data_IF_930225453236
#
_entry.id   IF_930225453236
#
_cell.length_a   1.000
_cell.length_b   1.000
_cell.length_c   1.000
_cell.angle_alpha   90.00
_cell.angle_beta   90.00
_cell.angle_gamma   90.00
#
_symmetry.space_group_name_H-M   'P 1'
#
loop_
_entity.id
_entity.type
_entity.pdbx_description
1 polymer ?
#
# COMPACT_ATOMS: atom_id res chain seq x y z
N UNK A 1 -9.92 -34.66 14.20
CA UNK A 1 -11.44 -33.80 14.30
C UNK A 1 -12.56 -34.97 14.65
N UNK A 2 -12.68 -36.17 14.53
CA UNK A 2 -13.44 -36.69 15.55
C UNK A 2 -13.49 -36.55 16.46
N UNK A 3 -12.43 -36.90 17.44
CA UNK A 3 -12.17 -36.39 18.64
C UNK A 3 -12.39 -35.24 19.66
N UNK A 4 -12.04 -34.77 18.57
CA UNK A 4 -12.60 -32.77 18.94
C UNK A 4 -14.16 -32.68 18.73
N UNK A 5 -14.96 -32.65 17.96
CA UNK A 5 -16.15 -32.53 17.73
C UNK A 5 -17.11 -33.69 18.69
N UNK A 6 -16.63 -34.33 18.89
CA UNK A 6 -17.59 -35.12 20.17
C UNK A 6 -16.55 -35.46 21.26
N UNK A 7 -16.81 -35.00 22.79
CA UNK A 7 -16.35 -35.43 24.13
C UNK A 7 -16.66 -36.94 24.28
N UNK A 8 -17.48 -37.38 23.90
CA UNK A 8 -18.07 -38.80 24.17
C UNK A 8 -16.99 -40.01 23.62
N UNK A 9 -16.10 -39.44 22.50
CA UNK A 9 -15.13 -40.76 21.87
C UNK A 9 -13.83 -40.70 22.49
N UNK A 10 -13.75 -41.48 23.46
CA UNK A 10 -12.06 -41.98 23.70
C UNK A 10 -11.39 -42.78 22.70
N UNK A 11 -11.78 -43.59 21.80
CA UNK A 11 -10.62 -44.20 20.72
C UNK A 11 -11.42 -44.27 19.41
N UNK A 12 -10.50 -43.91 18.90
CA UNK A 12 -10.69 -43.99 17.46
C UNK A 12 -9.54 -44.70 16.40
N UNK A 13 -10.13 -45.68 15.50
CA UNK A 13 -9.28 -46.68 15.12
C UNK A 13 -9.78 -46.64 13.67
N UNK A 14 -8.36 -46.44 12.81
CA UNK A 14 -9.52 -46.96 11.21
C UNK A 14 -8.27 -48.08 10.82
N UNK A 15 -9.56 -49.19 10.12
CA UNK A 15 -8.78 -50.31 10.10
C UNK A 15 -9.17 -50.86 7.93
N UNK A 16 -8.59 -51.99 7.59
CA UNK A 16 -8.94 -52.13 6.37
C UNK A 16 -9.82 -53.16 6.69
N UNK A 17 -10.59 -53.82 5.53
CA UNK A 17 -11.20 -54.71 5.52
C UNK A 17 -10.52 -56.17 6.36
N UNK A 18 -9.15 -56.48 5.89
CA UNK A 18 -8.78 -57.59 6.60
C UNK A 18 -8.45 -57.64 7.82
N UNK A 19 -8.91 -56.42 8.25
CA UNK A 19 -8.71 -56.14 10.10
C UNK A 19 -7.03 -55.32 10.46
N UNK A 20 -5.72 -54.87 9.45
CA UNK A 20 -4.80 -54.28 9.69
C UNK A 20 -5.38 -52.90 9.98
N UNK A 21 -4.96 -52.40 11.51
CA UNK A 21 -4.66 -50.83 11.53
C UNK A 21 -3.71 -49.60 10.61
N UNK A 22 -4.45 -48.95 10.14
CA UNK A 22 -3.83 -47.63 9.76
C UNK A 22 -3.38 -47.14 10.26
N UNK A 23 -1.94 -46.44 9.89
CA UNK A 23 -1.19 -45.47 10.54
C UNK A 23 -2.00 -44.06 10.41
N UNK A 24 -1.44 -43.35 11.61
CA UNK A 24 -1.96 -41.69 11.27
C UNK A 24 -1.32 -41.17 10.76
N UNK A 25 -0.15 -41.25 10.05
CA UNK A 25 0.61 -40.74 8.76
C UNK A 25 -0.30 -41.08 7.19
N UNK A 26 -1.18 -41.73 7.09
CA UNK A 26 -1.36 -41.57 5.75
C UNK A 26 -2.44 -40.76 5.36
N UNK A 27 -2.26 -40.70 3.75
CA UNK A 27 -2.57 -39.37 3.62
C UNK A 27 -4.70 -39.96 3.08
N UNK A 28 -5.51 -38.85 3.67
CA UNK A 28 -6.90 -39.01 3.30
C UNK A 28 -7.24 -39.90 2.18
N UNK A 29 -6.59 -39.16 1.12
CA UNK A 29 -6.83 -40.01 -0.21
C UNK A 29 -6.70 -41.55 -0.54
N UNK A 30 -5.14 -41.83 0.20
CA UNK A 30 -4.89 -43.12 0.15
C UNK A 30 -6.03 -44.22 0.87
N UNK A 31 -6.80 -43.97 1.79
CA UNK A 31 -7.82 -44.20 2.78
C UNK A 31 -8.92 -44.28 1.98
N UNK A 32 -9.08 -43.21 0.91
CA UNK A 32 -10.45 -43.54 0.06
C UNK A 32 -10.34 -44.07 -1.01
N UNK A 33 -9.02 -44.68 -1.19
CA UNK A 33 -8.94 -46.03 -2.42
C UNK A 33 -10.04 -47.17 -2.91
N UNK A 34 -9.95 -47.63 -0.96
CA UNK A 34 -11.10 -48.71 -0.56
C UNK A 34 -11.56 -48.57 0.50
N UNK A 35 -12.59 -49.66 0.49
CA UNK A 35 -13.36 -49.64 1.73
C UNK A 35 -12.79 -49.83 3.11
N UNK A 36 -12.93 -49.00 3.93
CA UNK A 36 -12.32 -49.14 5.76
C UNK A 36 -13.77 -49.82 6.62
N UNK A 37 -12.84 -49.59 7.57
CA UNK A 37 -13.54 -50.05 8.50
C UNK A 37 -13.55 -49.01 10.13
N UNK A 38 -14.42 -47.74 10.17
CA UNK A 38 -13.95 -47.27 11.39
C UNK A 38 -14.21 -47.32 12.69
N UNK A 39 -13.64 -47.94 13.94
CA UNK A 39 -14.31 -48.16 14.92
C UNK A 39 -13.92 -47.13 15.82
N UNK A 40 -14.89 -46.49 16.27
CA UNK A 40 -15.60 -45.66 17.46
C UNK A 40 -15.39 -46.10 18.65
N UNK A 41 -15.17 -45.99 19.76
CA UNK A 41 -14.95 -46.88 21.03
C UNK A 41 -15.16 -48.12 21.12
N UNK A 42 -16.47 -48.77 21.18
CA UNK A 42 -17.09 -49.86 20.88
C UNK A 42 -17.64 -50.46 19.71
N UNK A 43 -17.80 -49.80 18.67
CA UNK A 43 -18.95 -49.69 17.62
C UNK A 43 -17.73 -49.76 16.47
N UNK A 44 -18.11 -50.75 15.38
CA UNK A 44 -17.43 -50.57 14.21
C UNK A 44 -18.63 -50.80 13.10
N UNK A 45 -17.71 -49.41 12.42
CA UNK A 45 -18.77 -48.98 11.16
C UNK A 45 -18.06 -48.96 9.63
N UNK A 46 -18.93 -50.07 8.86
CA UNK A 46 -17.76 -50.01 7.59
C UNK A 46 -18.48 -48.85 7.03
N UNK A 47 -17.26 -48.06 6.57
CA UNK A 47 -17.10 -47.28 5.53
C UNK A 47 -17.53 -47.80 4.24
N UNK A 48 -18.14 -47.57 3.05
CA UNK A 48 -18.17 -47.82 1.79
C UNK A 48 -17.89 -46.46 0.75
N UNK A 49 -16.59 -46.06 0.31
CA UNK A 49 -16.17 -44.98 -0.72
C UNK A 49 -16.85 -45.34 -2.08
N UNK A 50 -17.57 -44.39 -2.23
CA UNK A 50 -18.09 -43.73 -3.57
C UNK A 50 -16.78 -44.16 -4.54
N UNK A 51 -16.96 -44.87 -5.74
CA UNK A 51 -16.17 -44.78 -6.67
C UNK A 51 -15.55 -43.62 -7.76
N UNK A 52 -14.47 -42.92 -7.26
CA UNK A 52 -14.09 -42.34 -7.40
C UNK A 52 -13.37 -42.41 -9.33
N UNK A 53 -14.26 -41.61 -10.14
CA UNK A 53 -13.25 -41.94 -11.26
C UNK A 53 -11.49 -42.19 -11.16
N UNK A 54 -11.42 -43.43 -11.73
CA UNK A 54 -10.13 -43.78 -11.46
C UNK A 54 -9.14 -43.78 -12.93
N UNK A 55 -8.84 -42.77 -12.76
CA UNK A 55 -7.70 -42.41 -13.76
C UNK A 55 -7.17 -43.76 -14.02
N UNK A 56 -7.43 -44.00 -15.75
CA UNK A 56 -6.96 -45.85 -16.31
C UNK A 56 -5.44 -45.78 -15.32
N UNK A 57 -5.07 -46.60 -15.39
CA UNK A 57 -3.58 -47.28 -14.62
C UNK A 57 -2.24 -47.15 -15.44
N UNK A 58 -2.93 -47.34 -16.92
CA UNK A 58 -1.78 -46.90 -17.96
C UNK A 58 -1.82 -45.05 -17.91
N UNK A 59 -2.87 -44.21 -17.50
CA UNK A 59 -3.53 -42.69 -17.55
C UNK A 59 -1.97 -42.72 -16.62
N UNK A 60 -2.06 -42.93 -15.46
CA UNK A 60 -1.43 -42.92 -14.24
C UNK A 60 -0.32 -43.18 -14.37
N UNK A 61 0.63 -44.30 -14.93
CA UNK A 61 1.65 -44.08 -15.15
C UNK A 61 2.35 -43.39 -16.66
N UNK A 62 1.43 -42.73 -17.68
CA UNK A 62 1.69 -41.85 -18.77
C UNK A 62 2.22 -40.38 -17.85
N UNK A 63 1.36 -40.38 -16.90
CA UNK A 63 1.57 -38.60 -15.65
C UNK A 63 2.60 -39.01 -15.00
N UNK A 64 2.95 -39.74 -14.56
CA UNK A 64 4.04 -39.96 -13.30
C UNK A 64 5.39 -40.17 -14.82
N UNK A 65 5.49 -40.66 -15.50
CA UNK A 65 6.47 -40.45 -16.64
C UNK A 65 6.93 -39.14 -16.88
N UNK A 66 5.70 -38.23 -17.34
CA UNK A 66 5.53 -37.07 -17.61
C UNK A 66 6.22 -36.31 -16.44
N UNK A 67 5.96 -36.52 -15.69
CA UNK A 67 6.53 -35.74 -13.97
C UNK A 67 7.86 -36.13 -14.15
N UNK A 68 8.41 -37.32 -13.93
CA UNK A 68 9.81 -37.79 -13.62
C UNK A 68 10.33 -37.25 -15.15
N UNK A 69 10.48 -36.53 -16.34
CA UNK A 69 10.98 -36.00 -17.24
C UNK A 69 11.03 -34.52 -16.50
N UNK A 70 9.46 -33.80 -16.57
CA UNK A 70 9.79 -32.37 -15.88
C UNK A 70 10.62 -32.38 -14.90
N UNK A 71 10.95 -33.27 -13.67
CA UNK A 71 11.97 -33.21 -13.10
C UNK A 71 13.20 -33.36 -12.99
N UNK A 72 13.42 -34.39 -14.20
CA UNK A 72 14.83 -34.32 -14.57
C UNK A 72 15.25 -32.87 -15.18
N UNK A 73 14.40 -32.47 -15.99
CA UNK A 73 14.43 -31.26 -16.66
C UNK A 73 14.86 -30.08 -15.61
N UNK A 74 14.31 -29.80 -15.19
CA UNK A 74 13.76 -28.85 -13.43
C UNK A 74 15.29 -29.62 -12.81
N UNK A 75 15.54 -30.42 -12.51
CA UNK A 75 17.49 -30.64 -12.32
C UNK A 75 18.87 -30.58 -13.30
N UNK A 76 18.49 -30.77 -14.37
CA UNK A 76 19.31 -30.22 -15.59
C UNK A 76 19.38 -29.01 -15.57
N UNK A 77 18.41 -28.47 -15.80
CA UNK A 77 17.92 -26.48 -15.98
C UNK A 77 18.81 -25.67 -14.70
N UNK A 78 18.86 -26.66 -13.66
CA UNK A 78 19.22 -25.66 -12.07
C UNK A 78 18.61 -24.43 -11.83
N UNK A 79 16.93 -24.82 -11.92
CA UNK A 79 16.07 -23.73 -11.82
C UNK A 79 16.39 -22.54 -10.54
N UNK A 80 16.98 -23.33 -9.50
CA UNK A 80 16.96 -22.54 -8.17
C UNK A 80 17.69 -21.77 -8.32
N UNK A 81 19.26 -22.43 -8.89
CA UNK A 81 20.25 -21.83 -9.09
C UNK A 81 20.30 -20.38 -9.96
N UNK A 82 19.37 -20.54 -11.47
CA UNK A 82 19.17 -19.58 -12.12
C UNK A 82 18.17 -18.38 -11.21
N UNK A 83 17.01 -18.95 -10.49
CA UNK A 83 16.68 -18.00 -9.78
C UNK A 83 17.30 -16.83 -8.70
N UNK A 84 18.20 -17.63 -7.84
CA UNK A 84 19.30 -17.35 -7.00
C UNK A 84 19.87 -16.12 -7.73
N UNK A 85 20.68 -16.53 -9.04
CA UNK A 85 21.13 -15.49 -10.25
C UNK A 85 20.30 -14.21 -10.13
N UNK A 86 19.33 -14.75 -10.76
CA UNK A 86 18.21 -13.43 -10.78
C UNK A 86 17.83 -12.60 -9.69
N UNK A 87 17.41 -13.32 -8.61
CA UNK A 87 17.30 -12.09 -7.58
C UNK A 87 18.62 -11.45 -7.32
N UNK A 88 19.77 -11.88 -7.45
CA UNK A 88 21.15 -11.43 -7.27
C UNK A 88 20.80 -10.09 -7.93
N UNK A 89 20.66 -10.06 -9.39
CA UNK A 89 21.11 -9.01 -10.37
C UNK A 89 19.71 -8.25 -10.43
N UNK A 90 18.92 -8.49 -9.85
CA UNK A 90 17.72 -7.48 -9.82
C UNK A 90 18.09 -6.61 -8.26
N UNK A 91 18.79 -7.21 -7.37
CA UNK A 91 19.27 -6.80 -5.87
C UNK A 91 20.02 -5.60 -6.83
N UNK A 92 21.51 -6.13 -7.54
CA UNK A 92 22.42 -5.15 -7.63
C UNK A 92 21.67 -3.73 -8.34
N UNK A 93 21.13 -4.22 -9.33
CA UNK A 93 20.03 -3.35 -10.88
C UNK A 93 19.57 -2.24 -9.52
N UNK A 94 18.59 -3.08 -8.77
CA UNK A 94 18.15 -2.12 -7.43
C UNK A 94 19.00 -1.41 -6.56
N UNK A 95 19.82 -1.35 -5.87
CA UNK A 95 20.60 -1.08 -5.73
C UNK A 95 21.69 0.48 -6.45
N UNK A 96 21.87 -0.04 -7.96
CA UNK A 96 22.27 0.90 -8.57
C UNK A 96 21.18 2.10 -9.03
N UNK A 97 20.42 1.86 -8.68
CA UNK A 97 18.82 2.32 -9.39
C UNK A 97 18.79 3.60 -8.41
N UNK A 98 19.05 3.01 -6.92
CA UNK A 98 18.94 3.94 -5.69
C UNK A 98 20.06 4.97 -5.40
N UNK A 99 20.84 4.11 -5.95
CA UNK A 99 22.95 5.18 -5.82
C UNK A 99 22.06 6.39 -6.25
N UNK A 100 21.79 6.14 -7.45
CA UNK A 100 21.69 7.61 -8.67
C UNK A 100 20.46 7.78 -8.07
N UNK A 101 19.79 7.31 -7.76
CA UNK A 101 18.25 8.09 -6.76
C UNK A 101 18.10 9.15 -5.72
N UNK A 102 19.40 8.58 -5.09
CA UNK A 102 19.87 9.66 -3.39
C UNK A 102 20.23 10.72 -3.93
N UNK A 103 21.34 11.43 -4.52
CA UNK A 103 21.19 12.80 -5.20
C UNK A 103 20.22 13.70 -5.52
N UNK A 104 19.57 13.13 -6.55
CA UNK A 104 18.12 13.79 -6.97
C UNK A 104 17.00 13.51 -5.59
N UNK A 105 16.83 12.55 -4.78
CA UNK A 105 15.98 12.85 -3.56
C UNK A 105 16.50 13.95 -2.66
N UNK A 106 17.94 13.91 -2.39
CA UNK A 106 18.59 15.15 -0.96
C UNK A 106 17.93 16.31 -1.75
N UNK A 107 18.11 16.87 -3.67
CA UNK A 107 17.52 18.08 -3.99
C UNK A 107 16.24 18.59 -4.38
N UNK A 108 15.27 17.13 -4.08
CA UNK A 108 14.04 17.03 -3.94
C UNK A 108 13.32 17.30 -2.84
N UNK A 109 14.07 16.86 -1.71
CA UNK A 109 14.10 17.08 -0.62
C UNK A 109 14.02 18.40 -0.28
N UNK A 110 15.29 18.90 -0.19
CA UNK A 110 15.10 20.43 -0.15
C UNK A 110 14.28 21.18 -0.64
N UNK A 111 13.93 20.91 -1.91
CA UNK A 111 12.97 22.10 -3.04
C UNK A 111 11.31 21.54 -2.08
N UNK A 112 11.25 20.24 -1.55
CA UNK A 112 10.02 20.32 -0.76
C UNK A 112 9.83 21.18 0.32
N UNK A 113 10.98 21.07 1.41
CA UNK A 113 10.61 22.23 2.47
C UNK A 113 11.01 23.22 2.14
N UNK A 114 11.92 23.94 1.54
CA UNK A 114 11.26 25.35 0.88
C UNK A 114 10.03 25.35 0.34
N UNK A 115 9.32 25.25 -0.51
CA UNK A 115 8.14 25.03 -0.84
C UNK A 115 7.16 25.24 0.63
N UNK A 116 7.25 24.29 1.15
CA UNK A 116 6.39 24.12 2.62
C UNK A 116 6.47 25.58 3.54
N UNK A 117 7.58 26.11 3.39
CA UNK A 117 8.00 27.30 3.89
C UNK A 117 7.43 28.45 3.41
N UNK A 118 7.13 28.33 2.14
CA UNK A 118 6.79 29.22 1.18
C UNK A 118 5.02 29.72 1.05
N UNK A 119 4.58 28.21 1.52
CA UNK A 119 2.89 28.08 1.54
C UNK A 119 2.75 28.67 3.08
N UNK A 120 3.29 28.36 3.88
CA UNK A 120 3.18 28.46 5.27
C UNK A 120 3.42 30.24 5.67
N UNK A 121 4.79 30.83 4.97
CA UNK A 121 4.98 32.43 4.46
C UNK A 121 3.51 32.39 4.28
N UNK A 122 3.12 32.48 3.16
CA UNK A 122 1.81 33.33 2.48
C UNK A 122 0.27 33.05 3.38
N UNK A 123 0.40 32.05 3.77
CA UNK A 123 -0.63 31.44 4.83
C UNK A 123 -0.44 32.71 6.11
N UNK A 124 1.02 32.73 7.18
CA UNK A 124 0.77 34.23 7.63
C UNK A 124 0.69 35.46 6.84
N UNK A 125 1.23 35.63 6.00
CA UNK A 125 1.18 37.03 5.54
C UNK A 125 -0.47 37.30 5.19
N UNK A 126 -1.35 36.07 4.97
CA UNK A 126 -2.74 36.21 4.64
C UNK A 126 -3.28 36.86 6.11
N UNK A 127 -2.90 35.79 7.43
CA UNK A 127 -3.45 36.09 8.36
C UNK A 127 -3.02 37.87 9.00
N UNK A 128 -1.90 38.16 8.81
CA UNK A 128 -1.26 39.43 8.93
C UNK A 128 -1.84 40.61 8.28
N UNK A 129 -2.46 40.52 6.93
CA UNK A 129 -3.47 41.26 6.15
C UNK A 129 -4.63 41.35 7.13
N UNK A 130 -5.32 40.15 7.53
CA UNK A 130 -6.54 40.45 7.85
C UNK A 130 -6.32 41.23 9.12
N UNK A 131 -5.78 41.11 10.18
CA UNK A 131 -5.00 41.71 10.98
C UNK A 131 -5.00 42.90 11.23
N UNK A 132 -4.40 43.81 10.08
CA UNK A 132 -3.96 44.92 9.66
C UNK A 132 -5.40 45.46 8.86
N UNK A 133 -6.06 44.94 8.34
CA UNK A 133 -7.14 45.19 7.88
C UNK A 133 -7.93 45.76 8.93
N UNK A 134 -8.24 44.85 9.98
CA UNK A 134 -9.53 45.14 11.84
C UNK A 134 -8.20 46.09 12.59
N UNK A 135 -7.15 46.23 12.54
CA UNK A 135 -6.48 47.00 12.72
C UNK A 135 -6.47 48.20 12.64
N UNK A 136 -6.72 48.55 11.45
CA UNK A 136 -6.95 49.49 10.47
C UNK A 136 -8.34 50.42 10.75
N UNK A 137 -9.66 49.93 10.74
CA UNK A 137 -10.87 49.77 11.00
C UNK A 137 -10.84 50.22 12.38
N UNK A 138 -10.18 49.32 13.28
CA UNK A 138 -10.58 49.92 14.34
C UNK A 138 -9.51 51.30 14.95
N UNK A 139 -8.31 51.33 14.63
CA UNK A 139 -8.27 52.66 14.43
C UNK A 139 -8.65 54.36 13.97
N UNK A 140 -9.34 54.10 13.52
CA UNK A 140 -10.71 54.74 12.36
C UNK A 140 -11.87 55.00 13.10
N UNK A 141 -12.22 54.07 13.66
CA UNK A 141 -13.64 54.23 14.38
C UNK A 141 -12.97 54.42 15.91
N UNK A 142 -12.18 54.59 16.41
CA UNK A 142 -11.80 55.17 17.86
C UNK A 142 -11.15 55.91 18.14
N UNK A 143 -10.63 56.23 16.73
CA UNK A 143 -9.40 57.83 17.09
C UNK A 143 -10.21 59.07 16.37
N UNK A 144 -10.25 58.93 15.60
CA UNK A 144 -10.64 59.84 13.60
C UNK A 144 -12.13 60.10 13.57
N UNK A 145 -13.02 59.22 13.32
CA UNK A 145 -14.29 59.29 13.18
C UNK A 145 -15.18 58.35 13.79
N UNK A 146 -16.47 58.61 14.16
CA UNK A 146 -17.65 58.36 14.95
C UNK A 146 -18.03 57.04 14.06
N UNK A 147 -18.69 56.34 14.37
CA UNK A 147 -19.08 54.86 13.67
C UNK A 147 -20.40 55.18 12.58
N UNK A 148 -20.96 56.12 12.46
CA UNK A 148 -21.66 56.76 11.38
C UNK A 148 -21.27 57.02 9.99
N UNK A 149 -19.91 57.14 9.64
CA UNK A 149 -18.61 57.24 8.76
C UNK A 149 -18.40 55.62 8.62
N UNK A 150 -18.02 55.74 9.43
CA UNK A 150 -17.54 54.20 9.06
C UNK A 150 -18.48 52.88 8.51
N UNK A 151 -19.68 52.62 8.71
CA UNK A 151 -20.59 52.16 8.38
C UNK A 151 -20.23 51.92 6.65
N UNK A 152 -20.38 52.60 5.65
CA UNK A 152 -20.22 52.69 4.44
C UNK A 152 -19.12 51.83 3.99
N UNK A 153 -17.76 52.45 4.52
CA UNK A 153 -16.58 52.08 4.14
C UNK A 153 -16.34 50.84 4.75
N UNK A 154 -16.41 49.96 5.12
CA UNK A 154 -16.73 48.84 6.09
C UNK A 154 -17.64 47.70 5.27
N UNK A 155 -18.09 47.99 5.05
CA UNK A 155 -19.19 47.28 3.73
C UNK A 155 -18.26 47.39 2.36
N UNK A 156 -18.02 48.29 2.05
CA UNK A 156 -16.82 48.41 0.65
C UNK A 156 -15.63 47.40 1.38
N UNK A 157 -14.69 47.83 1.99
CA UNK A 157 -14.14 46.74 2.44
C UNK A 157 -13.96 45.18 2.41
N UNK A 158 -15.54 44.72 3.34
CA UNK A 158 -15.83 43.17 3.09
C UNK A 158 -16.33 42.51 2.08
N UNK A 159 -16.92 43.48 1.46
CA UNK A 159 -17.48 43.30 0.01
C UNK A 159 -15.87 42.84 -1.05
N UNK A 160 -14.92 43.99 -0.81
CA UNK A 160 -13.59 43.90 -1.96
C UNK A 160 -13.00 42.35 -1.12
N UNK A 161 -12.84 42.75 -0.18
CA UNK A 161 -12.29 41.04 0.39
C UNK A 161 -12.79 39.92 -0.16
N UNK A 162 -14.35 39.65 -0.19
CA UNK A 162 -15.57 38.71 -0.58
C UNK A 162 -15.21 38.53 -2.02
N UNK A 163 -14.99 39.30 -2.62
CA UNK A 163 -14.59 39.41 -4.28
C UNK A 163 -13.63 38.96 -4.42
N UNK A 164 -12.65 39.39 -3.57
CA UNK A 164 -10.92 38.76 -3.91
C UNK A 164 -10.54 37.55 -3.68
N UNK A 165 -11.54 37.21 -2.60
CA UNK A 165 -11.75 35.30 -2.03
C UNK A 165 -12.43 34.30 -3.33
N UNK A 166 -13.70 35.10 -3.52
CA UNK A 166 -14.40 34.57 -4.84
C UNK A 166 -13.82 34.62 -6.12
N UNK A 167 -13.08 35.50 -6.57
CA UNK A 167 -12.33 35.46 -7.52
C UNK A 167 -10.97 34.58 -7.89
N UNK A 168 -10.03 34.24 -6.95
CA UNK A 168 -9.40 33.35 -6.02
C UNK A 168 -10.29 31.91 -6.79
N UNK A 169 -11.28 31.86 -6.13
CA UNK A 169 -11.70 30.12 -6.22
C UNK A 169 -12.33 30.24 -7.65
N UNK A 170 -12.82 31.04 -8.64
CA UNK A 170 -13.11 30.79 -9.76
C UNK A 170 -12.04 30.15 -11.10
N UNK A 171 -10.66 31.36 -10.74
CA UNK A 171 -9.74 31.13 -11.38
C UNK A 171 -8.70 29.53 -10.76
N UNK A 172 -9.06 29.19 -9.89
CA UNK A 172 -8.83 27.80 -9.22
C UNK A 172 -9.26 26.27 -9.66
N UNK A 173 -11.01 27.11 -9.48
CA UNK A 173 -11.87 26.14 -10.36
C UNK A 173 -11.86 24.68 -9.14
N UNK A 174 -11.73 24.79 -7.99
CA UNK A 174 -11.95 23.51 -7.30
C UNK A 174 -12.39 24.51 -5.80
N UNK A 175 -13.24 23.66 -4.88
CA UNK A 175 -13.97 23.99 -4.03
C UNK A 175 -12.55 24.52 -2.85
N UNK A 176 -12.88 25.90 -1.90
CA UNK A 176 -11.18 26.66 -1.14
C UNK A 176 -11.64 25.47 -0.03
N UNK A 177 -10.87 23.84 -0.37
CA UNK A 177 -10.14 23.07 0.95
C UNK A 177 -8.78 24.02 0.69
N UNK A 178 -8.77 24.31 2.35
CA UNK A 178 -6.78 24.69 2.37
C UNK A 178 -6.09 23.51 1.85
N UNK A 179 -6.39 22.49 2.16
CA UNK A 179 -5.39 21.62 1.81
C UNK A 179 -5.31 21.08 0.00
N UNK A 180 -6.34 21.66 -0.70
CA UNK A 180 -6.01 21.66 -1.92
C UNK A 180 -5.31 22.85 -2.32
N UNK A 181 -5.29 23.92 -1.91
CA UNK A 181 -4.38 24.93 -2.26
C UNK A 181 -3.03 24.82 -1.77
N UNK A 182 -3.24 23.94 -0.89
CA UNK A 182 -1.86 23.66 -0.25
C UNK A 182 -1.07 22.65 -1.36
N UNK A 183 -1.64 21.71 -2.02
CA UNK A 183 -0.98 20.22 -2.63
C UNK A 183 -0.66 21.23 -3.97
N UNK A 184 -1.29 21.95 -4.62
CA UNK A 184 -1.52 22.77 -6.02
C UNK A 184 -0.31 23.93 -5.92
N UNK A 185 -0.25 25.00 -4.85
CA UNK A 185 1.20 25.83 -4.83
C UNK A 185 2.04 25.00 -4.72
N UNK A 186 2.28 23.93 -3.77
CA UNK A 186 3.22 22.87 -3.43
C UNK A 186 4.16 22.72 -4.81
N UNK A 187 2.95 22.10 -5.66
CA UNK A 187 3.49 21.24 -7.06
C UNK A 187 4.07 22.36 -7.53
N UNK A 188 3.23 23.70 -7.60
CA UNK A 188 3.80 24.69 -8.88
C UNK A 188 5.10 25.36 -8.18
N UNK A 189 5.05 25.52 -6.98
CA UNK A 189 6.18 25.55 -6.36
C UNK A 189 7.51 24.69 -6.59
N UNK A 190 7.49 23.21 -6.56
CA UNK A 190 8.48 22.07 -7.03
C UNK A 190 8.80 22.43 -8.11
N UNK A 191 7.65 22.53 -9.22
CA UNK A 191 8.24 22.57 -10.15
C UNK A 191 9.14 23.79 -10.98
N UNK A 192 8.59 24.93 -10.31
CA UNK A 192 9.58 25.87 -10.60
C UNK A 192 11.04 25.96 -9.83
N UNK A 193 11.38 24.96 -8.73
CA UNK A 193 12.76 25.01 -8.31
C UNK A 193 13.37 24.08 -8.61
N UNK A 194 12.49 23.12 -9.20
CA UNK A 194 13.04 21.49 -9.58
C UNK A 194 13.89 22.42 -11.51
N UNK A 195 13.12 23.09 -11.86
CA UNK A 195 13.78 23.96 -13.21
C UNK A 195 14.90 24.67 -13.09
N UNK A 196 14.74 25.39 -11.92
CA UNK A 196 15.98 26.28 -11.31
C UNK A 196 16.99 25.83 -10.74
N UNK A 197 16.98 24.95 -10.21
CA UNK A 197 18.26 23.58 -9.66
C UNK A 197 18.53 22.52 -10.78
N UNK A 198 18.64 22.74 -11.76
CA UNK A 198 18.25 21.92 -12.76
C UNK A 198 17.78 20.41 -12.77
N UNK A 199 16.80 20.36 -11.56
CA UNK A 199 16.21 18.70 -11.47
C UNK A 199 15.67 18.36 -12.41
N UNK A 200 15.99 17.30 -13.71
CA UNK A 200 15.26 16.42 -14.21
C UNK A 200 13.94 15.79 -13.51
N UNK A 201 12.99 16.19 -13.55
CA UNK A 201 12.00 15.47 -12.86
C UNK A 201 11.32 14.14 -13.76
N UNK A 202 11.43 14.36 -14.68
CA UNK A 202 11.17 13.36 -15.90
C UNK A 202 11.83 11.93 -15.26
N UNK A 203 13.16 12.37 -15.59
CA UNK A 203 13.88 11.17 -15.39
C UNK A 203 14.00 10.88 -13.53
N UNK A 204 14.03 11.76 -13.30
CA UNK A 204 13.42 11.46 -11.31
C UNK A 204 12.62 10.20 -11.19
N UNK A 205 11.22 10.94 -11.65
CA UNK A 205 10.19 9.57 -12.22
C UNK A 205 10.16 8.34 -13.20
N UNK A 206 10.85 8.20 -14.08
CA UNK A 206 11.16 7.19 -14.30
C UNK A 206 11.75 6.59 -14.02
N UNK A 207 12.91 6.61 -12.55
CA UNK A 207 14.23 6.12 -12.31
C UNK A 207 13.27 5.51 -10.77
N UNK A 208 12.48 6.22 -10.21
CA UNK A 208 11.66 6.05 -8.77
C UNK A 208 10.26 4.88 -9.58
N UNK A 209 9.79 5.12 -10.69
CA UNK A 209 9.13 4.07 -11.20
C UNK A 209 9.88 2.56 -11.53
N UNK A 210 11.08 2.82 -12.16
CA UNK A 210 12.27 1.77 -12.14
C UNK A 210 12.62 0.82 -11.08
N UNK A 211 12.76 2.01 -10.00
CA UNK A 211 13.00 1.07 -8.73
C UNK A 211 11.80 0.34 -7.98
N UNK A 212 10.32 0.97 -8.11
CA UNK A 212 9.28 0.71 -7.70
C UNK A 212 9.21 -0.99 -8.48
N UNK A 213 8.69 -0.78 -9.53
CA UNK A 213 9.08 -2.08 -10.31
C UNK A 213 9.98 -3.33 -10.30
N UNK A 214 11.16 -2.89 -9.94
CA UNK A 214 12.39 -4.06 -9.18
C UNK A 214 11.93 -3.89 -8.07
N UNK A 215 11.62 -3.62 -7.39
CA UNK A 215 11.03 -3.92 -5.78
C UNK A 215 9.98 -4.98 -5.72
N UNK A 216 8.67 -4.63 -6.39
CA UNK A 216 7.80 -5.56 -7.02
C UNK A 216 8.15 -6.86 -7.58
N UNK A 217 9.11 -7.14 -8.36
CA UNK A 217 9.55 -8.16 -9.00
C UNK A 217 10.53 -9.04 -7.69
N UNK A 218 10.86 -8.51 -7.43
CA UNK A 218 11.94 -8.78 -5.98
C UNK A 218 10.61 -9.59 -5.16
N UNK A 219 9.58 -8.80 -4.62
CA UNK A 219 8.31 -9.19 -3.69
C UNK A 219 7.92 -10.45 -4.07
N UNK A 220 7.73 -10.63 -5.10
CA UNK A 220 6.97 -11.62 -5.82
C UNK A 220 7.75 -12.88 -6.11
N UNK A 221 9.43 -12.96 -6.61
CA UNK A 221 10.71 -13.72 -6.36
C UNK A 221 10.82 -14.16 -4.78
N UNK A 222 10.67 -13.48 -3.92
CA UNK A 222 10.67 -14.06 -2.79
C UNK A 222 9.46 -14.48 -2.24
N UNK A 223 7.96 -14.93 -2.52
CA UNK A 223 7.03 -15.24 -2.41
C UNK A 223 7.22 -16.94 -1.98
N UNK A 224 7.14 -17.46 -0.99
CA UNK A 224 7.29 -19.07 -0.93
C UNK A 224 6.19 -19.72 -1.82
N UNK A 225 5.42 -19.49 -2.00
CA UNK A 225 4.07 -20.03 -2.50
C UNK A 225 4.35 -19.61 -4.34
N UNK A 226 5.22 -19.05 -4.84
CA UNK A 226 5.50 -18.56 -6.30
C UNK A 226 6.69 -19.61 -6.80
N UNK A 227 7.15 -20.18 -5.77
CA UNK A 227 8.68 -20.30 -6.53
C UNK A 227 9.27 -21.42 -7.13
N UNK A 228 7.94 -22.22 -7.29
CA UNK A 228 7.70 -22.82 -8.10
C UNK A 228 7.09 -22.87 -9.43
N UNK A 229 6.32 -21.60 -9.75
CA UNK A 229 5.07 -20.98 -10.47
C UNK A 229 6.35 -20.65 -11.89
N UNK A 230 5.87 -20.97 -12.38
CA UNK A 230 6.57 -19.85 -14.10
C UNK A 230 6.10 -18.53 -14.25
N UNK A 231 7.04 -17.69 -14.16
CA UNK A 231 6.76 -16.67 -13.90
C UNK A 231 5.57 -15.78 -14.69
N UNK A 232 4.26 -15.17 -13.65
CA UNK A 232 2.87 -14.76 -14.39
C UNK A 232 3.90 -13.49 -15.20
N UNK A 233 3.27 -13.70 -16.68
CA UNK A 233 3.32 -12.42 -17.62
C UNK A 233 2.92 -10.89 -16.46
N UNK A 234 3.79 -9.72 -16.41
CA UNK A 234 2.96 -8.83 -15.89
C UNK A 234 2.14 -8.06 -16.32
N UNK A 235 0.73 -8.69 -15.87
CA UNK A 235 -0.30 -7.63 -16.15
C UNK A 235 -0.27 -6.59 -15.29
N UNK A 236 0.59 -5.69 -15.66
CA UNK A 236 0.59 -3.99 -15.02
C UNK A 236 -1.18 -3.50 -15.79
N UNK A 237 -1.90 -3.13 -14.52
CA UNK A 237 -2.65 -1.94 -14.54
C UNK A 237 -1.62 -1.19 -14.69
N UNK A 238 -1.69 -0.57 -16.13
CA UNK A 238 -1.02 1.06 -15.74
C UNK A 238 -2.61 1.93 -15.10
N UNK A 239 -1.89 2.82 -14.59
CA UNK A 239 -2.46 3.79 -14.34
C UNK A 239 -2.63 3.16 -12.21
N UNK A 240 -1.67 3.68 -11.81
CA UNK A 240 -2.36 4.28 -10.68
C UNK A 240 -0.87 5.09 -10.33
N UNK A 241 -0.42 5.79 -11.04
CA UNK A 241 0.47 6.91 -10.58
C UNK A 241 -0.32 7.23 -8.60
N UNK A 242 0.58 6.74 -7.98
CA UNK A 242 0.11 6.66 -6.34
C UNK A 242 0.41 8.25 -6.89
N UNK A 243 0.59 9.18 -6.97
CA UNK A 243 0.86 10.71 -6.95
C UNK A 243 1.39 11.23 -5.75
N UNK A 244 2.20 12.27 -5.99
CA UNK A 244 2.86 12.63 -4.73
C UNK A 244 1.53 12.58 -3.50
N UNK A 245 1.13 13.95 -4.20
CA UNK A 245 -0.11 14.12 -3.24
C UNK A 245 -0.90 13.21 -2.68
N UNK A 246 -1.12 11.76 -2.58
CA UNK A 246 -1.32 10.54 -1.98
C UNK A 246 -0.05 10.11 -0.80
N UNK A 247 0.88 9.74 -0.60
CA UNK A 247 2.08 10.52 -0.18
C UNK A 247 2.04 11.16 0.98
N UNK A 248 1.83 12.54 0.22
CA UNK A 248 2.06 13.24 1.08
C UNK A 248 1.18 13.52 1.73
N UNK A 249 -0.58 13.21 1.57
CA UNK A 249 -1.80 13.05 1.99
C UNK A 249 -1.59 12.02 3.11
N UNK A 250 -0.94 11.01 3.40
CA UNK A 250 -0.95 10.17 3.80
C UNK A 250 0.37 10.30 4.93
N UNK A 251 1.14 10.69 4.70
CA UNK A 251 2.32 11.45 5.53
C UNK A 251 1.43 12.21 6.49
N UNK A 252 0.95 13.48 6.21
CA UNK A 252 -0.07 14.33 6.65
C UNK A 252 -1.04 13.83 8.14
N UNK A 253 -1.53 12.48 7.71
CA UNK A 253 -3.02 12.02 8.52
C UNK A 253 -1.99 11.38 9.20
N UNK A 254 -1.01 10.66 9.16
CA UNK A 254 -0.18 9.83 10.24
C UNK A 254 0.28 10.79 11.08
N UNK A 255 0.60 12.25 10.62
CA UNK A 255 1.00 13.20 11.90
C UNK A 255 -0.15 13.17 12.75
N UNK A 256 -1.50 13.50 11.82
CA UNK A 256 -2.62 14.28 12.95
C UNK A 256 -2.76 12.85 14.04
N UNK A 257 -2.79 11.38 13.61
CA UNK A 257 -2.75 10.54 14.48
C UNK A 257 -1.98 10.43 15.28
N UNK A 258 -0.55 11.02 15.25
CA UNK A 258 0.57 10.87 16.03
C UNK A 258 0.21 12.11 17.11
N UNK A 259 -0.68 13.26 16.53
CA UNK A 259 -0.75 14.08 17.55
C UNK A 259 -2.18 14.04 18.32
N UNK A 260 -3.05 13.05 17.79
CA UNK A 260 -4.32 13.03 19.05
C UNK A 260 -3.85 12.17 19.34
N UNK A 261 -2.86 11.19 19.50
CA UNK A 261 -2.40 10.06 20.13
C UNK A 261 -1.46 10.70 21.55
N UNK A 262 -0.95 11.77 21.07
CA UNK A 262 -0.38 12.77 21.95
C UNK A 262 -0.81 13.43 23.17
N UNK A 263 -2.38 13.70 23.18
CA UNK A 263 -3.32 14.54 23.47
C UNK A 263 -4.20 13.55 24.61
N UNK A 264 -4.17 12.57 24.28
CA UNK A 264 -5.24 11.74 25.27
C UNK A 264 -4.78 11.43 26.50
N UNK A 265 -3.12 11.90 27.12
CA UNK A 265 -2.53 11.64 28.30
C UNK A 265 -1.87 12.17 28.88
N UNK A 266 -2.75 13.65 29.37
CA UNK A 266 -2.59 14.91 30.05
C UNK A 266 -4.36 14.74 30.74
N UNK A 267 -4.68 14.03 31.66
CA UNK A 267 -5.41 14.30 32.62
C UNK A 267 -5.57 13.90 34.12
N UNK A 268 -5.03 14.52 35.15
CA UNK A 268 -4.96 14.31 36.59
C UNK A 268 -6.07 15.04 37.18
N UNK A 269 -7.19 13.92 37.79
CA UNK A 269 -7.52 14.71 38.80
C UNK A 269 -7.96 16.34 39.46
N UNK A 270 -9.13 16.99 39.77
CA UNK A 270 -9.76 17.10 41.09
C UNK A 270 -11.57 16.79 40.52
#
# INVERSE_FOLDING_TARGET
>A
MLKVEDRGIDRVTVRTMGGVRIGSGNSIESLMQDNFKLQINDVEYTVRVPPVARLSQEQAQQMSDVRLLVMRLYESLNVQEHQLLMERELLARLEETKTELAPMEEIAREISTQAETWVVMKTFFLLFLMGVQFGVLGRLTWWEYSWDIMEPVTYFVTYFTAMGFYGYSLVTGQECGYEGYRSRSFLRAFHRLAQRRGLDVARYNELKASSYQLEKMLEKLRDPLQVHLPARPIDLPYTSQRSPLEQIRNLLNIDKFFKSSSSSSSKPSS
#
